data_IF_894630873327
#
_entry.id   IF_894630873327
#
_cell.length_a   1.000
_cell.length_b   1.000
_cell.length_c   1.000
_cell.angle_alpha   90.00
_cell.angle_beta   90.00
_cell.angle_gamma   90.00
#
_symmetry.space_group_name_H-M   'P 1'
#
loop_
_entity.id
_entity.type
_entity.pdbx_description
1 polymer ?
#
# COMPACT_ATOMS: atom_id res chain seq x y z
N UNK A 1 -29.32 15.84 4.84
CA UNK A 1 -29.34 15.41 3.40
C UNK A 1 -27.83 14.49 2.92
N UNK A 2 -28.01 13.28 2.85
CA UNK A 2 -27.15 12.82 2.28
C UNK A 2 -26.70 12.91 0.98
N UNK A 3 -26.05 13.51 -0.15
CA UNK A 3 -26.18 14.25 -1.21
C UNK A 3 -25.94 12.64 -2.52
N UNK A 4 -26.55 13.06 -3.12
CA UNK A 4 -25.94 11.96 -4.30
C UNK A 4 -24.93 11.59 -4.66
N UNK A 5 -24.10 12.54 -4.22
CA UNK A 5 -22.46 11.96 -4.39
C UNK A 5 -22.22 10.73 -4.04
N UNK A 6 -22.84 10.29 -2.82
CA UNK A 6 -22.54 9.16 -1.84
C UNK A 6 -22.99 8.01 -2.81
N UNK A 7 -24.19 8.05 -3.48
CA UNK A 7 -24.84 7.33 -4.49
C UNK A 7 -23.41 6.66 -5.50
N UNK A 8 -22.91 7.67 -6.18
CA UNK A 8 -22.04 7.56 -7.03
C UNK A 8 -20.34 6.46 -7.14
N UNK A 9 -20.18 7.35 -5.38
CA UNK A 9 -19.03 6.82 -5.06
C UNK A 9 -19.14 5.04 -4.15
N UNK A 10 -20.40 4.81 -4.38
CA UNK A 10 -20.87 2.90 -4.13
C UNK A 10 -20.85 2.46 -5.32
N UNK A 11 -20.98 2.80 -6.46
CA UNK A 11 -21.18 2.08 -7.47
C UNK A 11 -20.16 1.49 -8.21
N UNK A 12 -18.97 2.01 -7.66
CA UNK A 12 -17.34 1.35 -8.56
C UNK A 12 -17.15 0.68 -7.24
N UNK A 13 -17.54 0.59 -5.88
CA UNK A 13 -16.81 0.23 -4.88
C UNK A 13 -16.26 -1.32 -5.16
N UNK A 14 -16.84 -2.21 -5.86
CA UNK A 14 -16.25 -3.19 -6.05
C UNK A 14 -15.84 -4.35 -7.05
N UNK A 15 -15.47 -2.76 -8.43
CA UNK A 15 -14.99 -2.85 -9.23
C UNK A 15 -13.71 -3.40 -9.38
N UNK A 16 -13.25 -4.23 -9.62
CA UNK A 16 -11.76 -4.74 -9.67
C UNK A 16 -11.58 -5.64 -8.43
N UNK A 17 -12.61 -5.54 -7.51
CA UNK A 17 -11.88 -6.17 -5.90
C UNK A 17 -11.85 -7.07 -5.98
N UNK A 18 -11.49 -8.07 -5.52
CA UNK A 18 -11.34 -9.94 -4.89
C UNK A 18 -12.79 -9.65 -4.37
N UNK A 19 -13.49 -10.80 -4.99
CA UNK A 19 -14.82 -11.40 -3.82
C UNK A 19 -14.06 -12.85 -3.66
N UNK A 20 -13.96 -13.04 -2.57
CA UNK A 20 -13.45 -14.47 -2.15
C UNK A 20 -15.16 -15.59 -1.74
N UNK A 21 -15.65 -16.34 -2.68
CA UNK A 21 -16.31 -17.45 -2.23
C UNK A 21 -15.72 -18.57 -1.28
N UNK A 22 -16.41 -18.25 -0.29
CA UNK A 22 -15.86 -20.02 0.42
C UNK A 22 -16.75 -21.09 0.48
N UNK A 23 -16.96 -22.25 -0.24
CA UNK A 23 -17.76 -23.04 -0.46
C UNK A 23 -17.46 -23.64 0.44
N UNK A 24 -18.69 -24.38 1.59
CA UNK A 24 -18.42 -25.80 2.36
C UNK A 24 -19.17 -26.96 1.51
N UNK A 25 -19.18 -28.10 2.09
CA UNK A 25 -19.30 -29.18 1.56
C UNK A 25 -20.64 -29.34 1.31
N UNK A 26 -21.75 -28.47 2.19
CA UNK A 26 -23.15 -28.66 2.37
C UNK A 26 -23.24 -27.46 1.28
N UNK A 27 -22.17 -26.50 0.74
CA UNK A 27 -22.90 -25.53 0.08
C UNK A 27 -23.40 -26.08 -1.39
N UNK A 28 -24.99 -25.78 -1.79
CA UNK A 28 -25.99 -25.90 -2.94
C UNK A 28 -24.90 -25.44 -3.83
N UNK A 29 -24.57 -26.17 -5.21
CA UNK A 29 -24.40 -25.48 -6.42
C UNK A 29 -24.73 -24.25 -6.98
N UNK A 30 -25.71 -24.24 -7.05
CA UNK A 30 -27.07 -22.82 -7.39
C UNK A 30 -26.85 -21.59 -5.91
N UNK A 31 -26.16 -21.99 -5.23
CA UNK A 31 -25.74 -20.66 -4.17
C UNK A 31 -24.41 -20.18 -4.67
N UNK A 32 -23.50 -21.48 -4.96
CA UNK A 32 -22.41 -21.03 -5.79
C UNK A 32 -22.17 -20.33 -6.60
N UNK A 33 -23.23 -20.49 -7.91
CA UNK A 33 -23.63 -20.06 -9.15
C UNK A 33 -23.74 -18.51 -8.74
N UNK A 34 -24.84 -18.52 -7.92
CA UNK A 34 -25.68 -17.10 -7.88
C UNK A 34 -24.61 -16.16 -6.95
N UNK A 35 -23.98 -16.80 -6.21
CA UNK A 35 -22.31 -15.72 -5.90
C UNK A 35 -21.27 -15.21 -6.71
N UNK A 36 -21.03 -15.83 -7.71
CA UNK A 36 -20.39 -15.64 -8.47
C UNK A 36 -20.72 -14.78 -9.69
N UNK A 37 -21.80 -15.03 -10.01
CA UNK A 37 -22.89 -13.86 -11.05
C UNK A 37 -23.18 -12.85 -10.10
N UNK A 38 -23.76 -12.81 -8.84
CA UNK A 38 -23.29 -11.05 -8.41
C UNK A 38 -21.56 -10.46 -7.99
N UNK A 39 -20.76 -11.33 -8.00
CA UNK A 39 -20.00 -10.30 -8.25
C UNK A 39 -19.26 -10.02 -9.48
N UNK A 40 -19.29 -11.62 -10.65
CA UNK A 40 -19.55 -10.46 -11.92
C UNK A 40 -20.18 -9.38 -12.10
N UNK A 41 -21.73 -9.36 -11.52
CA UNK A 41 -22.24 -8.09 -12.00
C UNK A 41 -22.19 -6.93 -11.47
N UNK A 42 -21.59 -6.78 -10.05
CA UNK A 42 -20.96 -5.83 -9.64
C UNK A 42 -19.15 -5.48 -10.04
N UNK A 43 -19.01 -5.68 -11.23
CA UNK A 43 -17.43 -5.87 -11.44
C UNK A 43 -16.32 -6.60 -10.99
N UNK A 44 -17.23 -7.18 -9.55
CA UNK A 44 -15.58 -7.94 -8.89
C UNK A 44 -15.23 -8.89 -9.42
N UNK A 45 -13.52 -9.32 -9.00
CA UNK A 45 -13.15 -10.45 -9.05
C UNK A 45 -13.36 -11.76 -8.40
N UNK A 46 -14.39 -12.83 -9.22
CA UNK A 46 -14.72 -14.05 -8.28
C UNK A 46 -13.07 -15.13 -7.76
N UNK A 47 -12.57 -15.24 -6.35
CA UNK A 47 -12.06 -16.25 -6.57
C UNK A 47 -12.61 -17.42 -5.29
N UNK A 48 -12.07 -18.58 -5.49
CA UNK A 48 -12.77 -19.72 -5.02
C UNK A 48 -11.91 -20.20 -4.12
N UNK A 49 -11.80 -20.44 -2.84
CA UNK A 49 -11.20 -20.92 -1.26
C UNK A 49 -11.77 -21.32 -0.08
N UNK A 50 -10.88 -22.49 0.11
CA UNK A 50 -11.44 -22.74 1.40
C UNK A 50 -11.55 -21.49 2.11
N UNK A 51 -12.77 -21.39 3.25
CA UNK A 51 -13.06 -20.41 4.54
C UNK A 51 -11.62 -20.57 5.39
N UNK A 52 -10.96 -21.71 5.99
CA UNK A 52 -9.67 -21.33 6.38
C UNK A 52 -8.48 -20.81 5.58
N UNK A 53 -8.36 -20.82 4.42
CA UNK A 53 -7.01 -20.81 3.60
C UNK A 53 -7.32 -18.98 3.10
N UNK A 54 -8.76 -18.85 3.12
CA UNK A 54 -9.24 -17.16 3.84
C UNK A 54 -8.44 -16.67 4.55
N UNK A 55 -9.24 -17.17 5.58
CA UNK A 55 -9.00 -16.67 7.27
C UNK A 55 -7.32 -16.42 7.47
N UNK A 56 -6.58 -17.81 6.81
CA UNK A 56 -4.78 -17.62 7.23
C UNK A 56 -4.49 -16.59 5.90
N UNK A 57 -4.74 -16.29 4.97
CA UNK A 57 -4.24 -15.55 3.77
C UNK A 57 -4.54 -13.73 4.34
N UNK A 58 -5.87 -13.72 4.89
CA UNK A 58 -6.28 -12.08 5.40
C UNK A 58 -5.11 -11.96 6.56
N UNK A 59 -5.13 -12.89 7.82
CA UNK A 59 -4.37 -12.72 8.96
C UNK A 59 -3.17 -11.93 8.53
N UNK A 60 -2.11 -12.22 7.13
CA UNK A 60 -0.75 -11.81 6.49
C UNK A 60 -1.17 -10.78 6.19
N UNK A 61 -2.16 -10.45 4.94
CA UNK A 61 -2.62 -9.80 4.05
C UNK A 61 -2.79 -8.37 4.23
N UNK A 62 -3.82 -8.74 5.27
CA UNK A 62 -4.91 -7.52 5.34
C UNK A 62 -5.07 -7.24 7.62
N UNK A 63 -5.06 -7.98 8.25
CA UNK A 63 -4.73 -7.77 9.61
C UNK A 63 -3.37 -7.50 10.18
N UNK A 64 -2.08 -8.36 9.89
CA UNK A 64 -1.34 -8.40 10.50
C UNK A 64 -0.38 -6.56 10.27
N UNK A 65 -0.76 -6.20 8.98
CA UNK A 65 -0.25 -4.72 8.63
C UNK A 65 -1.07 -3.61 9.21
N UNK A 66 -2.55 -4.00 9.88
CA UNK A 66 -3.32 -2.81 9.96
C UNK A 66 -3.04 -3.25 11.68
N UNK A 67 -2.93 -4.04 12.41
CA UNK A 67 -2.00 -4.22 13.43
C UNK A 67 -0.25 -3.06 13.38
N UNK A 68 0.07 -3.40 12.71
CA UNK A 68 1.87 -2.85 12.85
C UNK A 68 1.22 -1.67 12.42
N UNK A 69 0.39 -1.01 11.71
CA UNK A 69 0.70 0.62 11.27
C UNK A 69 -0.33 0.94 12.67
N UNK A 70 -1.11 0.09 13.27
CA UNK A 70 -1.36 0.28 14.79
C UNK A 70 -0.86 1.15 15.70
N UNK A 71 0.17 -0.12 15.59
CA UNK A 71 1.47 -0.08 16.65
C UNK A 71 2.19 1.23 16.57
N UNK A 72 3.18 1.07 15.07
CA UNK A 72 3.53 2.10 14.79
C UNK A 72 2.93 3.79 15.15
N UNK A 73 1.68 3.97 14.80
CA UNK A 73 1.06 5.38 14.94
C UNK A 73 0.75 5.31 16.41
N UNK A 74 0.90 4.58 17.83
CA UNK A 74 0.35 4.43 18.76
C UNK A 74 1.69 5.50 19.25
N UNK A 75 3.12 4.81 19.13
CA UNK A 75 4.02 5.23 19.25
C UNK A 75 4.25 6.79 19.50
N UNK A 76 3.34 7.46 18.13
CA UNK A 76 3.41 8.79 18.27
C UNK A 76 2.56 9.66 19.10
N UNK A 77 1.60 9.06 20.09
CA UNK A 77 1.15 10.11 20.74
C UNK A 77 1.39 10.98 21.82
N UNK A 78 2.90 11.04 22.48
CA UNK A 78 3.66 11.57 23.08
C UNK A 78 4.45 12.53 22.54
N UNK A 79 4.84 12.17 20.86
CA UNK A 79 5.90 12.69 20.13
C UNK A 79 5.73 14.34 20.27
N UNK A 80 6.65 14.98 21.11
CA UNK A 80 6.19 16.12 20.19
C UNK A 80 6.46 17.14 19.26
N UNK A 81 5.61 17.92 18.86
CA UNK A 81 5.14 18.55 17.53
C UNK A 81 6.21 19.21 16.80
N UNK A 82 7.34 19.00 17.44
CA UNK A 82 8.51 19.64 16.36
C UNK A 82 9.25 18.19 15.94
N UNK A 83 9.38 17.06 16.35
CA UNK A 83 9.44 15.77 16.05
C UNK A 83 8.48 15.36 15.09
N UNK A 84 7.32 15.49 15.10
CA UNK A 84 5.98 15.61 14.18
C UNK A 84 6.28 16.26 12.69
N UNK A 85 6.99 17.53 12.89
CA UNK A 85 7.22 18.61 11.74
C UNK A 85 8.32 17.66 11.04
N UNK A 86 9.04 16.83 11.29
CA UNK A 86 9.80 16.28 10.33
C UNK A 86 9.32 14.93 9.65
N UNK A 87 8.15 14.51 10.07
CA UNK A 87 7.47 13.22 9.71
C UNK A 87 7.60 13.67 7.75
N UNK A 88 7.74 12.58 7.20
CA UNK A 88 8.07 12.46 6.05
C UNK A 88 7.55 11.37 5.32
N UNK A 89 7.25 11.18 4.30
CA UNK A 89 6.48 10.16 3.44
C UNK A 89 6.10 8.63 3.93
N UNK A 90 7.38 8.48 4.71
CA UNK A 90 7.67 6.58 5.03
C UNK A 90 6.95 6.37 6.04
N UNK A 91 7.17 7.87 6.84
CA UNK A 91 6.08 7.54 8.30
C UNK A 91 4.52 7.76 8.06
N UNK A 92 3.78 8.67 6.97
CA UNK A 92 2.45 8.85 6.58
C UNK A 92 1.89 7.78 5.64
N UNK A 93 3.02 7.01 4.92
CA UNK A 93 2.01 5.66 4.42
C UNK A 93 1.94 4.60 5.32
N UNK A 94 3.17 4.26 6.11
CA UNK A 94 2.90 3.56 7.37
C UNK A 94 2.39 3.40 8.26
N UNK A 95 1.76 4.60 8.16
CA UNK A 95 0.93 4.94 9.68
C UNK A 95 -0.82 4.90 8.87
N UNK A 96 -1.13 5.19 7.61
CA UNK A 96 -2.12 5.76 6.51
C UNK A 96 -3.45 4.55 7.41
N UNK A 97 -2.91 3.32 7.61
CA UNK A 97 -4.11 2.75 7.48
C UNK A 97 -4.61 2.47 8.90
N UNK A 98 -3.97 3.06 9.89
CA UNK A 98 -4.13 3.04 11.17
C UNK A 98 -5.38 3.69 11.91
N UNK A 99 -5.65 4.50 10.84
CA UNK A 99 -7.20 5.72 10.50
C UNK A 99 -8.37 5.02 10.99
N UNK A 100 -8.44 3.92 11.76
CA UNK A 100 -9.67 2.88 11.26
C UNK A 100 -10.62 2.89 12.20
N UNK A 101 -12.03 2.36 12.28
CA UNK A 101 -13.04 2.06 13.07
C UNK A 101 -12.51 1.22 14.41
N UNK A 102 -11.95 1.61 15.01
CA UNK A 102 -11.70 0.10 16.42
C UNK A 102 -12.94 -1.18 16.63
N UNK A 103 -14.43 0.11 16.61
CA UNK A 103 -15.50 -1.02 17.09
C UNK A 103 -15.86 -2.46 15.52
N UNK A 104 -14.96 -1.48 14.70
CA UNK A 104 -14.92 -2.73 13.25
C UNK A 104 -13.50 -3.92 13.66
N UNK A 105 -12.96 -3.45 13.45
CA UNK A 105 -11.43 -4.29 13.85
C UNK A 105 -11.41 -5.03 15.33
N UNK A 106 -11.58 -4.66 16.21
CA UNK A 106 -12.41 -5.46 17.24
C UNK A 106 -13.07 -6.67 16.58
N UNK A 107 -14.07 -6.41 16.02
CA UNK A 107 -14.62 -7.89 15.45
C UNK A 107 -13.81 -8.66 14.62
N UNK A 108 -13.16 -7.95 13.67
CA UNK A 108 -12.46 -8.82 13.09
C UNK A 108 -11.50 -9.32 13.67
N UNK A 109 -10.51 -8.53 14.24
CA UNK A 109 -9.72 -9.39 15.02
C UNK A 109 -9.95 -10.50 15.98
N UNK A 110 -11.08 -10.46 16.81
CA UNK A 110 -11.36 -11.82 17.33
C UNK A 110 -12.36 -12.66 16.71
N UNK A 111 -12.40 -12.42 15.41
CA UNK A 111 -13.16 -13.22 14.95
C UNK A 111 -11.96 -14.48 13.97
N UNK A 112 -10.47 -14.12 13.88
CA UNK A 112 -9.66 -14.47 13.05
C UNK A 112 -8.41 -14.64 13.93
N UNK A 113 -8.52 -14.57 15.13
CA UNK A 113 -7.49 -14.76 16.40
C UNK A 113 -6.73 -15.59 16.45
N UNK A 114 -7.10 -16.87 16.35
CA UNK A 114 -6.48 -17.73 16.14
C UNK A 114 -5.39 -18.34 14.74
N UNK A 115 -5.79 -17.23 13.94
CA UNK A 115 -4.83 -17.35 12.88
C UNK A 115 -3.53 -16.10 12.71
N UNK A 116 -4.27 -14.94 13.46
CA UNK A 116 -3.91 -13.16 13.57
C UNK A 116 -2.36 -13.71 14.75
N UNK A 117 -2.32 -14.70 15.78
CA UNK A 117 -1.88 -14.83 16.70
C UNK A 117 -0.50 -15.55 16.61
N UNK A 118 -0.09 -16.31 15.89
CA UNK A 118 1.08 -17.19 15.24
C UNK A 118 1.98 -16.26 14.45
N UNK A 119 1.12 -15.14 13.59
CA UNK A 119 1.55 -14.55 12.72
C UNK A 119 2.45 -12.89 13.50
N UNK A 120 1.50 -12.64 14.87
CA UNK A 120 1.87 -12.01 15.89
C UNK A 120 3.48 -12.32 16.30
N UNK A 121 3.48 -13.34 17.14
CA UNK A 121 4.35 -14.04 17.22
C UNK A 121 6.10 -14.16 16.49
N UNK A 122 5.92 -14.66 15.22
CA UNK A 122 6.79 -14.34 13.99
C UNK A 122 7.27 -12.96 14.07
N UNK A 123 6.41 -12.26 13.52
CA UNK A 123 6.83 -10.39 14.10
C UNK A 123 7.28 -9.91 15.40
N UNK A 124 7.06 -11.09 16.70
CA UNK A 124 7.95 -10.44 17.87
C UNK A 124 9.60 -10.84 17.93
N UNK A 125 9.20 -12.24 17.47
CA UNK A 125 10.39 -12.29 17.34
C UNK A 125 11.80 -12.18 16.54
N UNK A 126 11.39 -11.59 15.45
CA UNK A 126 12.17 -10.67 14.47
C UNK A 126 12.54 -9.42 15.04
N UNK A 127 11.34 -8.74 15.89
CA UNK A 127 11.57 -7.81 16.77
C UNK A 127 12.88 -7.76 17.62
N UNK A 128 12.59 -9.09 18.33
CA UNK A 128 13.49 -9.35 19.62
C UNK A 128 14.76 -9.79 19.43
N UNK A 129 15.31 -10.05 17.55
CA UNK A 129 15.98 -10.14 16.96
C UNK A 129 16.76 -9.07 17.17
N UNK A 130 15.80 -8.59 16.46
CA UNK A 130 16.73 -6.74 15.99
C UNK A 130 16.95 -5.97 17.18
N UNK A 131 15.74 -6.00 18.35
CA UNK A 131 16.75 -5.42 19.39
C UNK A 131 18.07 -5.86 19.82
N UNK A 132 17.65 -7.02 20.05
CA UNK A 132 19.43 -7.55 20.75
C UNK A 132 20.15 -6.88 19.55
N UNK A 133 20.29 -6.85 18.30
CA UNK A 133 21.30 -7.03 17.85
C UNK A 133 21.61 -5.21 17.69
N UNK A 134 20.88 -4.11 18.06
CA UNK A 134 20.70 -2.50 18.09
C UNK A 134 21.35 -2.55 19.45
N UNK A 135 21.71 -3.52 20.25
CA UNK A 135 21.59 -3.06 21.96
C UNK A 135 23.24 -3.13 22.27
N UNK A 136 24.32 -3.65 21.21
CA UNK A 136 24.97 -4.18 20.59
C UNK A 136 25.48 -3.96 19.36
N UNK A 137 25.53 -2.71 18.66
CA UNK A 137 25.94 -2.58 17.11
C UNK A 137 26.99 -3.02 16.81
N UNK A 138 27.99 -3.25 17.44
CA UNK A 138 29.72 -3.48 17.17
C UNK A 138 29.84 -4.78 16.98
N UNK A 139 28.88 -5.91 18.19
CA UNK A 139 29.12 -7.08 17.82
C UNK A 139 29.71 -7.98 16.61
N UNK A 140 30.41 -8.91 16.48
CA UNK A 140 30.52 -9.49 15.67
C UNK A 140 29.61 -10.13 15.36
N UNK A 141 29.33 -9.44 13.70
CA UNK A 141 27.69 -9.88 12.81
C UNK A 141 26.81 -8.89 12.38
N UNK A 142 26.28 -7.73 13.73
CA UNK A 142 25.59 -7.22 13.94
C UNK A 142 24.88 -6.42 13.11
N UNK A 143 26.09 -6.16 12.15
CA UNK A 143 25.76 -5.15 10.54
C UNK A 143 24.98 -6.08 9.98
N UNK A 144 25.24 -7.52 9.58
CA UNK A 144 24.88 -8.46 8.54
C UNK A 144 23.87 -8.99 8.85
N UNK A 145 23.38 -9.28 10.58
CA UNK A 145 21.65 -8.87 11.04
C UNK A 145 21.08 -8.13 10.37
N UNK A 146 21.34 -6.76 10.86
CA UNK A 146 20.81 -6.17 10.02
C UNK A 146 20.37 -6.11 8.19
N UNK A 147 21.74 -6.25 7.91
CA UNK A 147 21.45 -5.82 6.79
C UNK A 147 20.62 -7.22 5.97
N UNK A 148 20.48 -8.06 6.83
CA UNK A 148 19.87 -9.25 6.76
C UNK A 148 17.81 -8.80 7.03
N UNK A 149 17.89 -8.40 7.91
CA UNK A 149 16.29 -8.16 8.16
C UNK A 149 15.86 -7.25 7.23
N UNK A 150 16.56 -5.93 6.49
CA UNK A 150 16.53 -5.54 5.25
C UNK A 150 16.17 -6.44 4.30
N UNK A 151 17.06 -7.08 3.76
CA UNK A 151 17.27 -7.50 2.89
C UNK A 151 15.59 -8.89 3.09
N UNK A 152 15.47 -9.78 3.89
CA UNK A 152 13.96 -10.20 4.21
C UNK A 152 12.75 -9.42 3.77
N UNK A 153 12.83 -8.26 4.29
CA UNK A 153 11.74 -7.37 3.90
C UNK A 153 11.79 -6.98 2.44
N UNK A 154 12.74 -7.05 1.73
CA UNK A 154 12.63 -6.15 0.12
C UNK A 154 12.40 -7.26 -0.77
N UNK A 155 12.48 -8.95 -0.02
CA UNK A 155 12.89 -9.81 -0.25
C UNK A 155 10.47 -10.82 -0.14
N UNK A 156 9.88 -10.30 0.73
CA UNK A 156 9.14 -9.97 1.14
C UNK A 156 7.96 -8.74 0.28
N UNK A 157 8.29 -7.62 -0.02
CA UNK A 157 7.96 -6.59 -0.63
C UNK A 157 8.18 -7.58 -2.63
N UNK A 158 8.99 -7.82 -2.71
CA UNK A 158 9.39 -8.15 -3.92
C UNK A 158 8.09 -9.13 -4.35
N UNK A 159 7.54 -10.06 -3.65
CA UNK A 159 6.44 -11.09 -3.54
C UNK A 159 5.01 -9.80 -4.14
N UNK A 160 4.80 -8.79 -3.65
CA UNK A 160 3.12 -8.57 -3.71
C UNK A 160 3.33 -8.25 -4.75
N UNK A 161 2.21 -8.50 -5.70
CA UNK A 161 1.99 -8.76 -7.56
C UNK A 161 1.88 -7.03 -7.27
N UNK A 162 2.61 -6.55 -8.59
CA UNK A 162 1.58 -5.42 -9.35
C UNK A 162 0.51 -5.03 -9.57
N UNK A 163 0.58 -4.25 -10.56
CA UNK A 163 -0.75 -3.52 -11.05
C UNK A 163 -1.63 -4.79 -11.86
N UNK A 164 -2.40 -5.18 -11.60
CA UNK A 164 -3.52 -6.13 -12.78
C UNK A 164 -3.00 -7.66 -12.33
N UNK A 165 -2.03 -8.07 -11.00
CA UNK A 165 -1.40 -9.05 -10.88
C UNK A 165 -0.21 -9.20 -11.56
N UNK A 166 0.47 -8.47 -12.21
CA UNK A 166 1.71 -9.11 -13.18
C UNK A 166 2.37 -8.67 -12.39
N UNK A 167 3.87 -9.45 -12.83
CA UNK A 167 4.89 -10.03 -11.57
C UNK A 167 4.95 -8.43 -11.05
N UNK A 168 5.94 -8.32 -10.06
CA UNK A 168 7.14 -7.30 -9.61
C UNK A 168 7.47 -7.07 -10.87
N UNK A 169 7.13 -5.40 -10.94
CA UNK A 169 8.27 -4.84 -12.35
C UNK A 169 8.85 -3.33 -11.00
N UNK A 170 10.15 -3.70 -11.24
CA UNK A 170 11.11 -2.54 -10.78
C UNK A 170 10.69 -1.23 -12.18
N UNK A 171 9.97 -0.16 -11.70
CA UNK A 171 9.81 1.31 -12.44
C UNK A 171 11.27 2.10 -12.07
N UNK A 172 11.34 2.93 -13.18
CA UNK A 172 11.96 4.01 -13.15
C UNK A 172 11.43 5.07 -12.84
N UNK A 173 11.41 6.02 -11.52
CA UNK A 173 10.98 7.19 -11.36
C UNK A 173 11.32 8.27 -11.60
N UNK A 174 10.82 9.89 -11.95
CA UNK A 174 10.85 10.46 -12.69
C UNK A 174 10.37 11.67 -12.13
N UNK A 175 11.30 12.14 -11.38
CA UNK A 175 10.68 13.49 -10.23
C UNK A 175 10.74 14.66 -10.57
N UNK A 176 9.48 15.46 -10.70
CA UNK A 176 9.12 17.07 -10.96
C UNK A 176 8.81 18.03 -10.44
N UNK A 177 9.44 18.88 -9.84
CA UNK A 177 9.33 20.09 -9.02
C UNK A 177 8.16 20.91 -9.54
N UNK A 178 7.07 21.04 -8.71
CA UNK A 178 5.80 21.47 -9.27
C UNK A 178 5.16 22.93 -8.64
N UNK A 179 4.92 23.45 -8.89
CA UNK A 179 4.13 25.00 -7.70
C UNK A 179 3.12 23.80 -7.07
N UNK A 180 2.75 24.54 -5.65
CA UNK A 180 1.56 24.32 -5.09
C UNK A 180 0.91 25.41 -5.71
N UNK A 181 -0.36 25.22 -7.00
CA UNK A 181 -1.42 26.15 -7.26
C UNK A 181 -1.64 25.32 -8.05
N UNK A 182 -3.33 25.68 -7.95
CA UNK A 182 -4.45 24.95 -8.69
C UNK A 182 -3.93 24.92 -10.27
N UNK A 183 -4.28 23.29 -10.51
CA UNK A 183 -3.84 23.08 -12.51
C UNK A 183 -2.55 22.35 -12.35
N UNK A 184 -1.76 22.98 -11.84
CA UNK A 184 -0.15 22.24 -11.82
C UNK A 184 0.03 21.07 -12.51
N UNK A 185 -0.82 19.97 -11.39
CA UNK A 185 -1.17 18.65 -11.66
C UNK A 185 -1.48 18.20 -13.03
N UNK A 186 -2.69 19.23 -13.37
CA UNK A 186 -3.37 18.48 -14.39
C UNK A 186 -2.19 19.31 -15.67
N UNK A 187 -1.61 20.15 -15.76
CA UNK A 187 -0.87 20.61 -17.11
C UNK A 187 0.33 19.57 -16.86
N UNK A 188 1.05 19.40 -15.79
CA UNK A 188 2.08 18.08 -15.66
C UNK A 188 1.54 16.70 -16.58
N UNK A 189 0.15 16.14 -15.89
CA UNK A 189 -0.34 14.89 -16.35
C UNK A 189 -0.69 14.83 -17.92
N UNK A 190 -1.07 16.53 -18.51
CA UNK A 190 -1.29 16.39 -20.02
C UNK A 190 -0.20 16.19 -20.18
N UNK A 191 1.06 17.20 -20.05
CA UNK A 191 2.26 16.97 -20.87
C UNK A 191 2.83 15.57 -21.38
N UNK A 192 2.39 14.61 -20.09
CA UNK A 192 3.18 13.54 -19.97
C UNK A 192 1.62 12.60 -20.56
N UNK A 193 0.93 12.31 -20.78
CA UNK A 193 -0.69 12.49 -21.90
C UNK A 193 0.34 12.58 -23.33
N UNK A 194 0.92 13.62 -23.57
CA UNK A 194 1.22 13.93 -25.21
C UNK A 194 2.79 12.87 -25.13
N UNK A 195 3.39 12.36 -24.44
CA UNK A 195 4.44 11.78 -24.52
C UNK A 195 4.70 10.33 -25.12
N UNK A 196 3.27 9.77 -25.08
CA UNK A 196 2.97 8.23 -25.27
C UNK A 196 3.27 7.37 -24.13
N UNK A 197 3.97 8.12 -23.31
CA UNK A 197 4.66 6.82 -21.95
C UNK A 197 3.31 6.97 -21.35
N UNK A 198 3.36 5.69 -20.84
CA UNK A 198 2.37 5.21 -19.57
C UNK A 198 3.01 5.34 -18.27
N UNK A 199 2.16 6.21 -17.44
CA UNK A 199 2.47 6.08 -16.24
C UNK A 199 2.04 4.84 -15.19
N UNK A 200 2.97 4.09 -14.66
CA UNK A 200 2.60 3.19 -14.11
C UNK A 200 2.02 2.92 -12.25
N UNK A 201 2.71 4.50 -11.90
CA UNK A 201 2.34 4.86 -10.40
C UNK A 201 2.11 6.37 -10.43
N UNK A 202 1.76 7.23 -9.55
CA UNK A 202 1.97 8.41 -9.59
C UNK A 202 1.82 8.49 -8.15
N UNK A 203 2.94 9.47 -7.27
CA UNK A 203 3.01 9.55 -6.01
C UNK A 203 3.22 10.85 -6.08
N UNK A 204 2.63 12.01 -4.87
CA UNK A 204 2.67 13.55 -4.66
C UNK A 204 3.67 13.57 -3.22
N UNK A 205 4.53 14.35 -3.32
CA UNK A 205 4.43 14.36 -2.14
C UNK A 205 5.13 16.36 -2.00
N UNK A 206 4.62 16.52 -0.52
CA UNK A 206 4.12 18.09 -0.24
C UNK A 206 5.31 18.68 0.47
N UNK A 207 6.30 19.43 0.19
CA UNK A 207 7.36 19.77 1.10
C UNK A 207 6.47 20.86 2.24
N UNK A 208 6.81 20.18 3.50
CA UNK A 208 6.40 21.16 5.08
C UNK A 208 6.44 22.51 4.48
N UNK A 209 6.15 23.75 4.86
CA UNK A 209 6.67 25.20 4.84
C UNK A 209 7.26 25.52 3.20
N UNK A 210 6.86 24.93 2.35
CA UNK A 210 7.53 25.15 1.16
C UNK A 210 6.16 25.01 0.33
N UNK A 211 5.85 26.06 -0.95
CA UNK A 211 4.41 26.13 -1.69
C UNK A 211 5.18 25.09 -2.89
N UNK A 212 5.90 24.36 -2.95
CA UNK A 212 6.19 23.52 -3.95
C UNK A 212 5.60 22.18 -4.01
N UNK A 213 5.57 20.97 -4.51
CA UNK A 213 5.03 20.11 -4.41
C UNK A 213 6.43 19.24 -5.42
N UNK A 214 6.60 18.01 -5.35
CA UNK A 214 7.39 17.05 -5.95
C UNK A 214 5.85 15.95 -6.43
N UNK A 215 6.14 15.53 -7.82
CA UNK A 215 5.56 14.39 -8.50
C UNK A 215 6.58 13.57 -8.53
N UNK A 216 6.52 12.44 -8.01
CA UNK A 216 7.01 11.04 -8.78
C UNK A 216 6.41 10.00 -9.71
N UNK A 217 6.90 10.17 -10.98
CA UNK A 217 5.98 9.39 -11.75
C UNK A 217 7.12 8.62 -12.04
N UNK A 218 6.17 7.06 -11.69
CA UNK A 218 6.96 5.75 -12.35
C UNK A 218 6.55 5.18 -13.77
N UNK A 219 7.33 5.06 -14.48
CA UNK A 219 7.51 4.37 -15.84
C UNK A 219 8.48 3.31 -16.20
N UNK A 220 7.94 2.68 -17.11
CA UNK A 220 8.78 1.16 -17.44
C UNK A 220 10.30 1.90 -17.38
N UNK A 221 11.50 1.40 -17.36
CA UNK A 221 12.80 1.61 -17.39
C UNK A 221 12.69 2.00 -18.84
N UNK A 222 13.02 1.35 -19.71
CA UNK A 222 13.21 1.75 -21.12
C UNK A 222 12.85 3.58 -21.69
N UNK A 223 11.18 3.85 -20.78
CA UNK A 223 10.70 4.77 -21.20
C UNK A 223 11.43 6.60 -20.50
N UNK A 224 11.70 5.99 -19.77
CA UNK A 224 12.40 7.23 -18.63
C UNK A 224 13.29 8.37 -18.97
N UNK A 225 13.92 8.11 -19.97
CA UNK A 225 15.07 9.39 -20.68
C UNK A 225 14.08 10.17 -21.37
N UNK A 226 13.07 8.91 -22.36
CA UNK A 226 12.09 9.80 -23.30
C UNK A 226 11.69 11.01 -22.50
N UNK A 227 10.71 10.68 -21.27
CA UNK A 227 9.97 11.19 -20.60
C UNK A 227 11.01 12.65 -19.93
N UNK A 228 11.74 12.02 -19.50
CA UNK A 228 12.64 13.35 -18.80
C UNK A 228 12.90 14.57 -19.42
N UNK A 229 13.48 13.55 -21.36
CA UNK A 229 13.62 14.69 -22.41
C UNK A 229 12.16 15.69 -22.61
N UNK A 230 11.15 15.24 -22.68
CA UNK A 230 10.05 15.83 -23.12
C UNK A 230 9.29 16.84 -22.40
N UNK A 231 9.51 16.26 -20.84
CA UNK A 231 8.86 17.01 -19.36
C UNK A 231 10.25 18.54 -19.45
N UNK A 232 11.51 18.10 -19.79
CA UNK A 232 12.60 19.17 -19.91
C UNK A 232 12.04 20.11 -20.85
N UNK A 233 11.73 19.66 -21.90
CA UNK A 233 11.63 20.53 -23.01
C UNK A 233 10.25 21.25 -23.09
N UNK A 234 9.50 20.67 -22.49
CA UNK A 234 8.46 21.73 -21.85
C UNK A 234 8.60 22.65 -20.93
N UNK A 235 9.46 22.70 -20.13
CA UNK A 235 10.19 23.84 -19.18
C UNK A 235 10.07 23.12 -17.67
N UNK A 236 9.37 21.78 -17.50
CA UNK A 236 9.51 21.19 -16.28
C UNK A 236 10.66 21.35 -16.03
N UNK A 237 10.63 21.35 -14.50
CA UNK A 237 11.53 21.29 -13.47
C UNK A 237 12.09 19.64 -12.52
N UNK A 238 12.75 18.98 -13.52
CA UNK A 238 13.07 17.48 -13.51
C UNK A 238 14.37 17.17 -12.95
N UNK A 239 14.44 16.60 -11.75
CA UNK A 239 14.91 16.17 -10.71
C UNK A 239 16.24 14.52 -10.87
#
# INVERSE_FOLDING_TARGET
SRGLGDVYKRQTLFTQAPWVLCPTDTTHPGALAAGRALARTLQATPYRMAARAHDESVALISHLPQIAASLVASRLQDTPDQALALAGNGLRDTTRIAASDPQLWVQILSGNAGRIVPALHGLRADLDRLIRTLEDPSAPGARLDMAQLIAEGNAGRARVPGKHGAPPQAFAVVTVIVDDAPGQIAALLDEVGRTDVNVEDLRLEHASGHRVGMVEISVLPGRRDELVAALTAAGWKVV
#
